data_IF_815457958122
#
_entry.id   IF_815457958122
#
_cell.length_a   1.000
_cell.length_b   1.000
_cell.length_c   1.000
_cell.angle_alpha   90.00
_cell.angle_beta   90.00
_cell.angle_gamma   90.00
#
_symmetry.space_group_name_H-M   'P 1'
#
loop_
_entity.id
_entity.type
_entity.pdbx_description
1 polymer ?
#
# COMPACT_ATOMS: atom_id res chain seq x y z
N UNK A 1 10.54 -6.80 11.35
CA UNK A 1 10.09 -5.21 11.60
C UNK A 1 10.72 -4.41 12.71
N UNK A 2 11.68 -4.96 13.35
CA UNK A 2 12.16 -4.00 14.73
C UNK A 2 13.00 -3.36 14.44
N UNK A 3 13.66 -3.59 13.32
CA UNK A 3 14.54 -1.91 12.56
C UNK A 3 14.04 -1.37 12.22
N UNK A 4 12.94 -1.25 11.54
CA UNK A 4 12.23 -0.54 10.87
C UNK A 4 11.16 0.40 11.76
N UNK A 5 10.27 -0.52 12.48
CA UNK A 5 9.49 0.20 13.41
C UNK A 5 9.81 1.18 14.88
N UNK A 6 10.79 -0.37 15.44
CA UNK A 6 11.70 0.28 16.56
C UNK A 6 12.21 1.60 16.48
N UNK A 7 13.01 1.36 15.29
CA UNK A 7 13.94 2.82 14.95
C UNK A 7 13.19 3.95 14.48
N UNK A 8 11.74 3.72 13.82
CA UNK A 8 10.73 4.86 13.51
C UNK A 8 10.34 5.48 15.44
N UNK A 9 10.21 4.32 16.05
CA UNK A 9 9.37 4.72 17.51
C UNK A 9 10.34 5.33 18.01
N UNK A 10 11.66 5.28 18.23
CA UNK A 10 12.50 5.94 19.16
C UNK A 10 12.46 7.10 18.46
N UNK A 11 12.77 7.62 17.25
CA UNK A 11 12.90 8.59 16.32
C UNK A 11 11.77 9.49 16.31
N UNK A 12 10.78 8.81 16.53
CA UNK A 12 9.20 9.60 17.12
C UNK A 12 9.41 10.15 18.49
N UNK A 13 9.42 9.22 19.46
CA UNK A 13 9.56 9.87 20.94
C UNK A 13 10.95 10.71 20.71
N UNK A 14 11.59 10.87 20.62
CA UNK A 14 13.14 11.90 20.77
C UNK A 14 12.60 12.92 20.12
N UNK A 15 12.26 13.05 19.27
CA UNK A 15 11.56 14.41 18.15
C UNK A 15 10.55 14.65 18.76
N UNK A 16 9.31 14.29 19.63
CA UNK A 16 8.04 15.06 20.26
C UNK A 16 8.35 14.94 21.73
N UNK A 17 9.20 14.70 22.07
CA UNK A 17 9.43 14.34 23.95
C UNK A 17 8.91 13.31 24.05
N UNK A 18 7.99 12.44 23.83
CA UNK A 18 7.10 11.53 24.52
C UNK A 18 7.96 10.41 25.10
N UNK A 19 7.07 9.43 25.85
CA UNK A 19 7.62 8.26 26.63
C UNK A 19 6.47 7.17 25.53
N UNK A 20 6.79 5.93 25.94
CA UNK A 20 6.06 4.35 25.94
C UNK A 20 5.45 4.13 23.75
N UNK A 21 5.19 3.15 23.89
CA UNK A 21 4.65 2.40 22.73
C UNK A 21 3.74 3.17 21.85
N UNK A 22 4.71 3.77 20.38
CA UNK A 22 4.14 4.37 19.45
C UNK A 22 2.77 3.75 18.80
N UNK A 23 3.13 2.24 18.39
CA UNK A 23 2.27 1.22 17.50
C UNK A 23 1.54 -0.01 18.82
N UNK A 24 0.47 0.14 18.42
CA UNK A 24 -1.11 -0.56 18.99
C UNK A 24 -0.32 -2.33 18.92
N UNK A 25 0.49 -2.87 18.29
CA UNK A 25 0.61 -4.21 18.23
C UNK A 25 2.16 -4.61 17.81
N UNK A 26 2.30 -5.43 17.56
CA UNK A 26 3.24 -6.55 16.93
C UNK A 26 2.40 -6.17 15.14
N UNK A 27 3.34 -6.58 14.26
CA UNK A 27 2.77 -6.96 12.89
C UNK A 27 2.83 -7.86 12.51
N UNK A 28 1.82 -8.29 12.30
CA UNK A 28 1.29 -9.27 11.36
C UNK A 28 2.41 -9.68 10.04
N UNK A 29 2.74 -10.62 9.46
CA UNK A 29 2.99 -11.49 8.74
C UNK A 29 2.34 -12.87 7.79
N UNK A 30 1.66 -12.50 6.28
CA UNK A 30 1.13 -13.66 5.93
C UNK A 30 2.05 -13.58 4.69
N UNK A 31 2.34 -14.88 4.50
CA UNK A 31 3.34 -15.68 3.34
C UNK A 31 1.89 -15.72 2.26
N UNK A 32 2.38 -15.31 0.89
CA UNK A 32 1.56 -15.02 -0.94
C UNK A 32 1.94 -16.13 -1.23
N UNK A 33 1.07 -17.17 -1.38
CA UNK A 33 1.00 -18.52 -1.81
C UNK A 33 0.88 -19.08 -3.39
N UNK A 34 0.14 -17.69 -3.89
CA UNK A 34 0.30 -18.04 -5.42
C UNK A 34 -0.06 -16.34 -5.89
N UNK A 35 -0.09 -16.14 -7.38
CA UNK A 35 -0.24 -15.04 -7.95
C UNK A 35 -1.45 -14.64 -8.19
N UNK A 36 -2.81 -14.78 -7.53
CA UNK A 36 -4.07 -14.44 -7.95
C UNK A 36 -3.71 -13.69 -6.33
N UNK A 37 -3.68 -14.53 -4.95
CA UNK A 37 -3.51 -13.68 -3.57
C UNK A 37 -2.42 -12.73 -4.15
N UNK A 38 -1.31 -12.22 -4.63
CA UNK A 38 -0.30 -11.50 -5.04
C UNK A 38 -1.02 -10.18 -5.20
N UNK A 39 -2.01 -10.48 -6.51
CA UNK A 39 -2.32 -9.13 -7.33
C UNK A 39 -3.36 -8.68 -6.40
N UNK A 40 -4.22 -9.75 -5.94
CA UNK A 40 -5.64 -8.89 -4.80
C UNK A 40 -4.89 -8.35 -3.84
N UNK A 41 -3.90 -8.85 -2.54
CA UNK A 41 -3.46 -8.40 -2.28
C UNK A 41 -2.97 -6.81 -2.41
N UNK A 42 -2.12 -6.90 -3.46
CA UNK A 42 -1.76 -5.28 -4.30
C UNK A 42 -3.47 -4.20 -4.46
N UNK A 43 -4.09 -4.43 -4.81
CA UNK A 43 -5.29 -3.69 -4.93
C UNK A 43 -5.43 -3.77 -3.60
N UNK A 44 -6.01 -4.60 -2.98
CA UNK A 44 -6.55 -4.27 -1.64
C UNK A 44 -5.56 -2.97 -0.85
N UNK A 45 -4.25 -2.83 -1.21
CA UNK A 45 -2.97 -2.02 -0.62
C UNK A 45 -3.41 -0.73 -1.24
N UNK A 46 -3.80 -0.84 -2.47
CA UNK A 46 -3.84 0.15 -2.78
C UNK A 46 -5.30 0.94 -3.08
N UNK A 47 -6.55 0.16 -2.65
CA UNK A 47 -7.78 0.64 -2.20
C UNK A 47 -7.74 0.76 -0.93
N UNK A 48 -6.97 0.69 0.12
CA UNK A 48 -7.41 1.17 1.77
C UNK A 48 -7.35 2.50 1.47
N UNK A 49 -7.43 3.19 1.21
CA UNK A 49 -7.82 4.70 0.98
C UNK A 49 -9.40 4.91 0.85
N UNK A 50 -9.89 4.09 0.08
CA UNK A 50 -11.27 3.71 -0.13
C UNK A 50 -12.31 4.35 1.84
N UNK A 51 -11.67 3.73 2.61
CA UNK A 51 -11.98 3.96 4.16
C UNK A 51 -12.37 5.04 4.52
N UNK A 52 -11.45 6.32 3.98
CA UNK A 52 -11.03 7.20 3.80
C UNK A 52 -12.08 8.68 3.58
N UNK A 53 -13.03 8.81 3.90
CA UNK A 53 -14.53 9.46 3.19
C UNK A 53 -13.72 10.51 2.15
N UNK A 54 -12.89 11.38 2.42
CA UNK A 54 -12.15 12.23 1.75
C UNK A 54 -11.50 11.84 0.59
N UNK A 55 -10.88 10.50 0.39
CA UNK A 55 -10.31 9.56 -0.43
C UNK A 55 -10.83 8.65 -1.15
N UNK A 56 -12.24 8.23 -1.08
CA UNK A 56 -13.06 7.48 -1.85
C UNK A 56 -13.05 8.21 -3.43
N UNK A 57 -12.84 7.39 -4.27
CA UNK A 57 -13.16 7.19 -5.38
C UNK A 57 -11.83 8.59 -6.28
N UNK A 58 -10.84 8.71 -5.37
CA UNK A 58 -9.52 9.08 -5.26
C UNK A 58 -8.57 8.47 -5.13
N UNK A 59 -8.27 7.19 -5.02
CA UNK A 59 -7.28 6.76 -4.43
C UNK A 59 -5.71 6.48 -5.32
N UNK A 60 -5.99 6.78 -6.54
CA UNK A 60 -4.97 7.04 -7.64
C UNK A 60 -3.83 8.62 -7.18
N UNK A 61 -5.09 9.21 -6.61
CA UNK A 61 -4.34 10.33 -5.98
C UNK A 61 -4.04 10.98 -4.30
N UNK A 62 -4.11 9.73 -4.03
CA UNK A 62 -3.55 9.61 -2.38
C UNK A 62 -1.81 9.46 -2.51
N UNK A 63 -1.67 10.71 -1.66
CA UNK A 63 -0.13 10.71 -1.90
C UNK A 63 0.66 9.88 -1.16
N UNK A 64 0.37 9.47 -0.28
CA UNK A 64 1.37 8.21 0.29
C UNK A 64 0.61 6.49 0.04
N UNK A 65 0.20 6.84 -1.01
CA UNK A 65 0.53 5.15 -1.44
C UNK A 65 1.47 5.18 -2.54
N UNK A 66 1.94 4.19 -3.21
CA UNK A 66 2.58 3.65 -4.39
C UNK A 66 1.23 3.03 -5.68
N UNK A 67 0.20 3.70 -5.07
CA UNK A 67 -0.98 3.29 -6.08
C UNK A 67 -0.33 4.06 -7.40
N UNK A 68 -0.56 4.98 -7.75
CA UNK A 68 0.05 6.34 -8.74
C UNK A 68 1.51 6.20 -8.92
N UNK A 69 2.50 5.68 -8.55
CA UNK A 69 3.55 4.89 -9.13
C UNK A 69 3.91 3.59 -9.70
N UNK A 70 2.29 2.74 -9.80
CA UNK A 70 2.20 2.05 -10.31
C UNK A 70 1.15 2.27 -11.68
N UNK A 71 0.75 2.90 -11.62
CA UNK A 71 -0.70 3.46 -12.84
C UNK A 71 -0.32 4.72 -13.71
N UNK A 72 0.72 5.57 -13.25
CA UNK A 72 1.29 6.82 -13.71
C UNK A 72 3.13 7.33 -13.89
N UNK A 73 3.27 7.79 -12.90
CA UNK A 73 4.54 7.65 -13.18
C UNK A 73 5.09 7.35 -11.87
N UNK A 74 6.10 6.76 -11.94
CA UNK A 74 6.97 6.01 -10.09
C UNK A 74 8.06 7.70 -9.93
N UNK A 75 7.62 7.83 -8.87
CA UNK A 75 7.89 8.84 -8.23
C UNK A 75 9.30 8.61 -7.46
N UNK A 76 9.56 7.66 -7.44
CA UNK A 76 10.55 6.81 -6.49
C UNK A 76 11.34 5.86 -7.02
N UNK A 77 11.37 5.86 -8.39
CA UNK A 77 12.51 5.41 -9.42
C UNK A 77 12.83 4.03 -8.61
N UNK A 78 14.15 3.91 -8.54
CA UNK A 78 14.72 2.37 -7.86
C UNK A 78 14.82 2.05 -6.58
N UNK A 79 13.48 2.94 -5.92
CA UNK A 79 13.35 2.85 -4.42
C UNK A 79 11.71 1.62 -4.77
N UNK A 80 11.81 1.93 -5.34
CA UNK A 80 10.10 0.85 -5.92
C UNK A 80 10.27 -0.03 -6.43
N UNK A 81 10.26 -1.59 -6.43
CA UNK A 81 10.33 -2.58 -6.77
C UNK A 81 8.92 -2.93 -7.92
N UNK A 82 7.90 -2.35 -9.21
CA UNK A 82 6.90 -2.77 -8.92
C UNK A 82 7.03 -3.84 -10.27
N UNK A 83 8.40 -4.32 -10.74
CA UNK A 83 8.03 -5.19 -11.78
C UNK A 83 7.23 -6.40 -11.38
N UNK A 84 7.54 -7.17 -10.10
CA UNK A 84 6.65 -8.27 -10.46
C UNK A 84 5.16 -8.33 -10.51
N UNK A 85 4.36 -7.24 -10.26
CA UNK A 85 3.23 -7.12 -10.88
C UNK A 85 3.08 -6.43 -12.04
N UNK A 86 3.97 -5.20 -12.07
CA UNK A 86 3.35 -4.60 -13.87
C UNK A 86 3.69 -5.80 -14.82
N UNK A 87 4.85 -6.30 -14.61
CA UNK A 87 5.19 -6.91 -16.00
C UNK A 87 4.08 -7.84 -16.43
N UNK A 88 2.81 -8.52 -15.35
CA UNK A 88 1.73 -9.35 -15.89
C UNK A 88 1.14 -8.71 -16.18
N UNK A 89 1.04 -6.98 -16.72
CA UNK A 89 0.01 -6.57 -17.44
C UNK A 89 0.41 -6.11 -18.71
N UNK A 90 0.20 -5.72 -20.14
CA UNK A 90 0.38 -5.14 -21.46
C UNK A 90 1.09 -4.01 -20.72
N UNK A 91 0.01 -3.57 -20.17
CA UNK A 91 0.71 -1.78 -19.57
C UNK A 91 0.00 -1.40 -18.32
N UNK A 92 0.48 0.01 -18.02
CA UNK A 92 0.12 0.39 -16.66
C UNK A 92 -1.29 0.52 -16.19
N UNK A 93 -2.39 0.68 -17.29
CA UNK A 93 -3.79 1.30 -17.25
C UNK A 93 -4.61 0.06 -17.00
N UNK A 94 -3.79 -1.18 -17.77
CA UNK A 94 -4.68 -2.37 -17.64
C UNK A 94 -4.46 -3.12 -15.90
N UNK A 95 -3.29 -2.72 -15.65
CA UNK A 95 -3.33 -2.65 -14.20
C UNK A 95 -4.28 -1.97 -13.42
N UNK A 96 -4.25 -0.97 -13.88
CA UNK A 96 -5.14 0.22 -12.91
C UNK A 96 -6.48 -0.19 -12.82
N UNK A 97 -7.17 -0.91 -14.69
CA UNK A 97 -8.40 -1.39 -14.64
C UNK A 97 -8.62 -2.69 -13.95
N UNK A 98 -7.63 -3.46 -13.51
CA UNK A 98 -7.57 -4.82 -12.77
C UNK A 98 -7.83 -4.11 -11.01
N UNK A 99 -7.51 -3.13 -10.57
CA UNK A 99 -6.97 -2.85 -9.02
C UNK A 99 -8.34 -1.58 -8.91
N UNK A 100 -9.32 -1.27 -9.75
CA UNK A 100 -10.69 -0.93 -9.95
C UNK A 100 -11.43 -2.18 -9.75
N UNK A 101 -11.75 -3.09 -10.75
CA UNK A 101 -12.97 -4.17 -10.42
C UNK A 101 -12.42 -5.30 -10.00
N UNK A 102 -11.16 -5.08 -8.62
CA UNK A 102 -10.68 -6.37 -7.66
C UNK A 102 -11.81 -6.70 -6.80
N UNK A 103 -13.25 -6.38 -6.51
CA UNK A 103 -13.89 -6.25 -5.66
C UNK A 103 -13.20 -5.59 -4.05
N UNK A 104 -11.86 -5.53 -4.12
CA UNK A 104 -11.14 -5.28 -2.39
C UNK A 104 -11.77 -4.09 -2.34
N UNK A 105 -12.01 -4.31 -1.03
CA UNK A 105 -12.26 -2.84 -0.33
C UNK A 105 -13.75 -2.44 -0.57
N UNK A 106 -14.65 -3.04 -1.47
CA UNK A 106 -15.79 -2.78 -1.43
C UNK A 106 -16.75 -3.26 -0.12
N UNK A 107 -17.51 -2.00 0.23
CA UNK A 107 -18.13 -2.33 0.99
C UNK A 107 -19.28 -3.67 1.15
N UNK A 108 -18.66 -4.54 2.03
CA UNK A 108 -19.50 -5.87 2.03
C UNK A 108 -21.04 -4.92 2.85
N UNK A 109 -21.80 -5.38 1.77
CA UNK A 109 -23.47 -5.32 2.32
C UNK A 109 -24.00 -6.41 3.31
#
# INVERSE_FOLDING_TARGET
MKRVLGGYAKYFNIKYKKTGHVFQGSYNAVHIENNEQLLYVSAYIHLNQRELKTWRNKESEYPWSSYKDYGCKNRWKNFLTTKIILEQFKNPNEYKESVEESGAKEDSE
#
